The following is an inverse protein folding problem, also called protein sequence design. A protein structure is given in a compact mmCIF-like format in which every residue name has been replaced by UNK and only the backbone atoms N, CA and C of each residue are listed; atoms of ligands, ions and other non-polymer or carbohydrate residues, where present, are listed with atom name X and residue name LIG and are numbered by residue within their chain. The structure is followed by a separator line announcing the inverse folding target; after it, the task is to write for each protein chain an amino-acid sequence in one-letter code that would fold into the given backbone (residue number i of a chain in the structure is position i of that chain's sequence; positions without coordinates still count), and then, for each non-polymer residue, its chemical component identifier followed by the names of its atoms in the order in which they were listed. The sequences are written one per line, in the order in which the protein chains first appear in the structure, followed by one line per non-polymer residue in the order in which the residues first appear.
data_IF_057565106480
#
_entry.id   IF_057565106480
#
_cell.length_a   1.000
_cell.length_b   1.000
_cell.length_c   1.000
_cell.angle_alpha   90.00
_cell.angle_beta   90.00
_cell.angle_gamma   90.00
#
_symmetry.space_group_name_H-M   'P 1'
#
loop_
_entity.id
_entity.type
_entity.pdbx_description
1 polymer ?
#
# COMPACT_ATOMS: atom_id res chain seq x y z
N UNK A 1 22.16 37.27 1.99
CA UNK A 1 21.80 36.88 0.58
C UNK A 1 21.53 35.25 1.03
N UNK A 2 20.19 35.03 0.98
CA UNK A 2 19.76 33.48 1.35
C UNK A 2 19.72 32.86 0.09
N UNK A 3 20.64 31.77 -0.61
CA UNK A 3 20.02 31.34 -1.73
C UNK A 3 19.23 30.33 -1.42
N UNK A 4 17.82 30.00 -1.88
CA UNK A 4 16.96 29.16 -1.93
C UNK A 4 17.29 27.95 -2.75
N UNK A 5 17.89 27.15 -2.62
CA UNK A 5 17.64 25.31 -3.31
C UNK A 5 16.52 25.42 -3.70
N UNK A 6 16.68 25.20 -5.38
CA UNK A 6 15.21 25.13 -6.18
C UNK A 6 15.48 23.50 -5.96
N UNK A 7 14.46 23.13 -5.72
CA UNK A 7 14.12 21.44 -5.44
C UNK A 7 13.15 21.51 -6.34
N UNK A 8 13.33 20.04 -7.66
CA UNK A 8 12.02 20.22 -8.15
C UNK A 8 11.82 21.24 -9.74
N UNK A 9 10.38 20.77 -10.45
CA UNK A 9 10.40 21.94 -11.13
C UNK A 9 10.08 22.96 -11.90
N UNK A 10 10.22 23.68 -10.04
CA UNK A 10 9.26 25.05 -10.04
C UNK A 10 8.44 25.12 -11.08
N UNK A 11 7.38 24.71 -11.45
CA UNK A 11 6.06 24.36 -12.33
C UNK A 11 5.01 24.08 -11.51
N UNK A 12 3.73 24.93 -11.82
CA UNK A 12 2.24 24.38 -11.32
C UNK A 12 2.22 22.94 -11.63
N UNK A 13 1.76 21.81 -10.55
CA UNK A 13 2.21 20.77 -10.25
C UNK A 13 0.75 19.83 -11.54
N UNK A 14 0.10 20.98 -11.81
CA UNK A 14 -0.97 20.45 -12.89
C UNK A 14 -0.21 19.95 -14.37
N UNK A 15 0.54 20.95 -14.75
CA UNK A 15 1.07 21.42 -15.99
C UNK A 15 2.21 20.02 -15.72
N UNK A 16 2.80 19.84 -14.83
CA UNK A 16 3.74 18.40 -14.59
C UNK A 16 2.64 17.36 -14.99
N UNK A 17 1.70 17.32 -14.17
CA UNK A 17 1.15 16.06 -14.30
C UNK A 17 0.23 15.42 -15.96
N UNK A 18 0.41 17.06 -16.45
CA UNK A 18 -0.80 16.30 -17.93
C UNK A 18 0.53 16.14 -18.72
N UNK A 19 1.58 16.91 -18.55
CA UNK A 19 3.00 16.33 -19.78
C UNK A 19 3.16 15.09 -19.13
N UNK A 20 3.09 14.64 -17.86
CA UNK A 20 3.98 13.33 -17.59
C UNK A 20 3.06 11.92 -18.07
N UNK A 21 1.48 12.28 -18.33
CA UNK A 21 0.30 12.02 -18.66
C UNK A 21 0.38 11.13 -20.27
N UNK A 22 0.62 12.94 -20.96
CA UNK A 22 1.07 12.43 -22.64
C UNK A 22 2.42 11.77 -22.66
N UNK A 23 3.00 11.35 -21.86
CA UNK A 23 4.59 10.28 -22.46
C UNK A 23 4.66 9.15 -21.52
N UNK A 24 3.09 8.41 -21.18
CA UNK A 24 3.03 7.26 -20.44
C UNK A 24 3.42 6.02 -21.75
N UNK A 25 3.99 5.47 -21.88
CA UNK A 25 4.99 4.84 -21.98
C UNK A 25 3.68 3.50 -22.66
N UNK A 26 2.73 3.43 -21.78
CA UNK A 26 1.38 2.29 -22.00
C UNK A 26 0.42 3.34 -21.50
N UNK A 27 -0.63 3.57 -22.23
CA UNK A 27 -1.57 4.36 -22.19
C UNK A 27 -2.76 4.27 -20.90
N UNK A 28 -2.88 2.65 -20.72
CA UNK A 28 -3.69 1.90 -19.82
C UNK A 28 -2.70 1.50 -18.82
N UNK A 29 -1.92 1.23 -19.03
CA UNK A 29 -0.35 0.90 -17.45
C UNK A 29 -0.45 2.28 -17.12
N UNK A 30 0.18 1.60 -15.85
CA UNK A 30 1.06 2.84 -14.79
C UNK A 30 0.18 4.01 -14.30
N UNK A 31 1.21 4.89 -13.98
CA UNK A 31 0.16 6.25 -13.45
C UNK A 31 1.06 6.96 -12.89
N UNK A 32 1.01 8.04 -11.61
CA UNK A 32 1.35 9.04 -11.33
C UNK A 32 0.94 8.50 -9.59
N UNK A 33 1.54 8.45 -8.48
CA UNK A 33 2.14 8.21 -7.31
C UNK A 33 2.84 9.52 -6.50
N UNK A 34 1.94 9.83 -5.33
CA UNK A 34 2.09 10.93 -4.72
C UNK A 34 3.31 10.49 -4.21
N UNK A 35 4.92 10.69 -4.41
CA UNK A 35 5.50 9.92 -3.01
C UNK A 35 5.39 11.03 -1.71
N UNK A 36 5.82 10.30 -0.74
CA UNK A 36 6.41 10.96 0.54
C UNK A 36 5.34 11.85 1.27
N UNK A 37 4.02 12.04 1.12
CA UNK A 37 3.08 13.09 1.13
C UNK A 37 3.83 13.40 2.69
N UNK A 38 4.13 14.31 2.67
CA UNK A 38 4.11 15.26 4.42
C UNK A 38 3.10 16.29 4.46
N UNK A 39 2.09 16.79 3.63
CA UNK A 39 1.13 17.78 3.73
C UNK A 39 -0.14 17.26 4.62
N UNK A 40 -0.95 18.34 4.57
CA UNK A 40 -2.44 18.23 4.85
C UNK A 40 -3.50 17.32 4.03
N UNK A 41 -4.04 16.61 4.37
CA UNK A 41 -4.98 16.22 3.29
C UNK A 41 -5.95 16.72 2.31
N UNK A 42 -5.73 18.49 2.53
CA UNK A 42 -6.67 19.05 1.86
C UNK A 42 -5.25 19.83 0.45
N UNK A 43 -4.22 19.42 0.38
CA UNK A 43 -3.24 19.26 0.05
C UNK A 43 -3.43 18.26 -0.87
N UNK A 44 -3.66 17.33 -0.87
CA UNK A 44 -3.26 15.73 -1.89
C UNK A 44 -4.88 15.75 -2.48
N UNK A 45 -6.58 16.16 -1.73
CA UNK A 45 -7.50 15.89 -2.63
C UNK A 45 -8.05 16.83 -3.76
N UNK A 46 -7.40 17.52 -4.57
CA UNK A 46 -7.28 18.24 -5.81
C UNK A 46 -6.44 17.57 -6.55
N UNK A 47 -4.99 16.99 -5.83
CA UNK A 47 -4.38 15.65 -6.66
C UNK A 47 -4.89 14.67 -6.87
N UNK A 48 -5.12 13.80 -6.37
CA UNK A 48 -6.10 12.50 -6.49
C UNK A 48 -7.32 13.01 -7.80
N UNK A 49 -8.25 14.14 -7.45
CA UNK A 49 -9.23 14.05 -8.30
C UNK A 49 -8.73 14.82 -9.93
N UNK A 50 -7.66 15.24 -10.12
CA UNK A 50 -7.36 15.54 -11.24
C UNK A 50 -7.14 14.83 -12.14
N UNK A 51 -6.94 13.81 -11.94
CA UNK A 51 -6.89 12.68 -13.31
C UNK A 51 -7.18 11.32 -12.71
N UNK A 52 -7.25 10.36 -12.90
CA UNK A 52 -8.06 8.98 -12.92
C UNK A 52 -6.49 8.26 -12.99
N UNK A 53 -5.21 8.84 -13.57
CA UNK A 53 -3.93 8.42 -13.43
C UNK A 53 -2.91 8.86 -12.63
N UNK A 54 -3.73 9.54 -11.70
CA UNK A 54 -3.11 9.99 -9.82
C UNK A 54 -4.05 8.81 -9.17
N UNK A 55 -2.55 7.77 -8.94
CA UNK A 55 -3.49 6.40 -8.58
C UNK A 55 -3.70 6.27 -7.29
N UNK A 56 -2.74 6.97 -6.28
CA UNK A 56 -3.13 7.06 -4.83
C UNK A 56 -1.39 7.69 -4.11
N UNK A 57 -1.17 7.34 -2.91
CA UNK A 57 -0.12 7.98 -2.36
C UNK A 57 1.00 6.91 -1.67
N UNK A 58 2.40 7.10 -1.79
CA UNK A 58 3.08 6.60 -1.24
C UNK A 58 2.83 6.10 0.56
N UNK A 59 2.88 5.32 1.31
CA UNK A 59 2.48 5.06 2.58
C UNK A 59 3.72 4.20 3.21
N UNK A 60 4.45 5.34 3.46
CA UNK A 60 6.32 5.51 3.66
C UNK A 60 6.59 4.39 5.00
N UNK A 61 7.36 3.61 5.09
CA UNK A 61 7.49 2.66 5.98
C UNK A 61 9.17 2.51 6.03
N UNK A 62 9.57 3.65 5.70
CA UNK A 62 11.14 3.21 5.73
C UNK A 62 12.10 3.06 7.90
N UNK A 63 12.86 1.93 7.52
CA UNK A 63 13.13 1.78 8.80
C UNK A 63 13.68 2.24 9.90
N UNK A 64 13.86 4.00 9.90
CA UNK A 64 14.12 4.64 11.30
C UNK A 64 13.53 4.78 11.47
N UNK A 65 12.14 5.29 10.42
CA UNK A 65 10.60 6.00 11.02
C UNK A 65 9.68 4.82 10.74
N UNK A 66 9.92 3.19 10.82
CA UNK A 66 8.92 2.44 10.44
C UNK A 66 7.77 2.42 10.49
N UNK A 67 6.90 1.65 10.03
CA UNK A 67 5.51 1.29 10.46
C UNK A 67 5.60 0.71 12.26
N UNK A 68 5.19 2.25 13.16
CA UNK A 68 5.28 1.80 14.61
C UNK A 68 6.52 2.22 15.24
N UNK A 69 7.39 3.10 14.54
CA UNK A 69 8.40 3.44 15.03
C UNK A 69 8.23 4.65 15.30
N UNK A 70 8.42 4.91 16.64
CA UNK A 70 8.53 5.68 17.91
C UNK A 70 10.34 6.97 17.41
N UNK A 71 10.45 6.67 16.39
CA UNK A 71 11.53 7.53 15.96
C UNK A 71 11.13 8.02 14.55
N UNK A 72 10.06 8.52 14.48
CA UNK A 72 9.57 8.98 13.23
C UNK A 72 10.10 10.58 12.50
N UNK A 73 10.61 10.89 11.37
CA UNK A 73 11.15 11.72 10.72
C UNK A 73 10.69 12.87 10.97
N UNK A 74 8.74 13.19 11.22
CA UNK A 74 8.14 14.04 11.35
C UNK A 74 7.44 14.30 12.46
N UNK A 75 7.42 13.22 13.91
CA UNK A 75 7.25 13.16 14.98
C UNK A 75 7.87 12.59 15.88
N UNK A 76 8.22 14.08 17.02
CA UNK A 76 8.90 14.11 17.60
C UNK A 76 8.47 13.44 18.93
N UNK A 77 7.16 13.39 19.19
CA UNK A 77 6.00 12.72 20.05
C UNK A 77 6.38 11.21 20.61
N UNK A 78 6.53 11.13 21.78
CA UNK A 78 7.00 9.59 22.09
C UNK A 78 6.61 8.16 21.84
N UNK A 79 4.91 8.60 20.63
CA UNK A 79 4.49 7.15 19.96
C UNK A 79 5.17 7.15 18.63
N UNK A 80 4.43 5.82 18.02
CA UNK A 80 4.62 5.16 16.99
C UNK A 80 4.34 6.41 15.71
N UNK A 81 5.03 7.08 14.89
CA UNK A 81 4.62 7.80 13.75
C UNK A 81 4.01 7.36 12.79
N UNK A 82 2.51 7.05 13.05
CA UNK A 82 1.52 6.79 11.70
C UNK A 82 0.88 7.29 10.72
N UNK A 83 1.26 8.87 10.38
CA UNK A 83 1.09 10.04 9.76
C UNK A 83 1.08 9.69 8.06
N UNK A 84 1.87 8.43 7.36
CA UNK A 84 1.22 8.32 6.25
C UNK A 84 0.11 7.33 5.87
N UNK A 85 -0.42 6.74 7.31
CA UNK A 85 -1.01 5.24 7.29
C UNK A 85 -2.59 6.33 7.85
N UNK A 86 -2.31 6.96 8.76
CA UNK A 86 -3.85 8.09 8.81
C UNK A 86 -4.14 8.78 7.26
N UNK A 87 -2.78 9.44 7.01
CA UNK A 87 -3.67 10.33 6.06
C UNK A 87 -4.05 9.29 4.53
N UNK A 88 -3.96 7.74 4.65
CA UNK A 88 -4.34 7.24 3.57
C UNK A 88 -5.84 6.83 4.07
N UNK A 89 -6.00 6.55 5.30
CA UNK A 89 -7.19 6.48 5.74
C UNK A 89 -8.19 7.20 5.66
N UNK A 90 -7.68 8.97 5.97
CA UNK A 90 -8.26 9.77 6.02
C UNK A 90 -8.71 10.32 4.44
N UNK A 91 -7.84 9.76 3.58
CA UNK A 91 -8.77 9.89 2.00
C UNK A 91 -9.56 9.12 1.80
N UNK A 92 -9.15 7.79 2.23
CA UNK A 92 -10.12 6.95 1.87
C UNK A 92 -11.61 6.89 2.72
N UNK A 93 -11.66 7.35 4.22
CA UNK A 93 -12.80 7.73 4.58
C UNK A 93 -13.76 9.36 3.59
N UNK A 94 -13.01 9.88 2.63
CA UNK A 94 -14.09 10.46 1.61
C UNK A 94 -14.63 10.17 0.74
N UNK A 95 -14.31 8.44 0.89
CA UNK A 95 -14.74 7.72 -0.71
C UNK A 95 -14.39 8.03 -1.70
N UNK A 96 -13.12 8.94 -2.13
CA UNK A 96 -12.02 8.82 -2.98
C UNK A 96 -10.97 7.45 -3.16
N UNK A 97 -11.18 7.25 -4.83
CA UNK A 97 -10.04 6.11 -4.57
C UNK A 97 -8.63 6.56 -4.55
N UNK A 98 -8.33 5.83 -3.83
CA UNK A 98 -6.77 6.31 -3.35
C UNK A 98 -5.56 4.76 -2.89
N UNK A 99 -5.17 4.46 -4.07
CA UNK A 99 -4.41 2.77 -3.91
C UNK A 99 -2.88 3.39 -2.88
N UNK A 100 -2.89 2.19 -1.96
CA UNK A 100 -1.80 2.85 -0.55
C UNK A 100 -0.32 1.47 -1.30
N UNK A 101 0.52 2.49 -1.53
CA UNK A 101 1.75 2.27 -2.16
C UNK A 101 2.95 1.98 -1.34
N UNK A 102 3.34 0.79 -0.53
CA UNK A 102 4.56 0.85 -0.29
C UNK A 102 5.70 -0.24 -0.68
N UNK A 103 6.55 1.32 -0.29
CA UNK A 103 8.41 1.02 -1.15
C UNK A 103 9.35 0.93 -0.19
N UNK A 104 10.38 0.60 -0.76
CA UNK A 104 11.58 0.68 -0.01
C UNK A 104 12.56 1.89 -0.17
N UNK A 105 11.41 3.02 -0.93
CA UNK A 105 12.78 3.97 -1.86
C UNK A 105 13.91 3.65 -2.30
N UNK A 106 14.93 4.58 -1.57
CA UNK A 106 16.83 4.40 -1.99
C UNK A 106 17.16 3.45 -0.69
N UNK A 107 16.38 2.95 0.14
CA UNK A 107 17.28 1.87 0.92
C UNK A 107 17.13 0.81 0.44
N UNK A 108 18.44 0.34 0.65
CA UNK A 108 18.84 -0.88 0.67
C UNK A 108 18.18 -2.27 0.92
N UNK A 109 17.73 -2.10 2.64
CA UNK A 109 17.04 -2.75 3.60
C UNK A 109 15.54 -2.36 3.72
N UNK A 110 15.03 -1.64 2.96
CA UNK A 110 13.69 -1.32 2.91
C UNK A 110 13.14 -2.21 2.86
N UNK A 111 11.64 -2.27 3.85
CA UNK A 111 10.92 -3.25 3.97
C UNK A 111 9.76 -3.12 3.02
N UNK A 112 9.02 -2.29 2.16
CA UNK A 112 7.94 -2.20 1.71
C UNK A 112 8.44 -2.30 0.22
N UNK A 113 7.08 -2.84 -0.06
CA UNK A 113 6.76 -4.10 -1.31
C UNK A 113 5.46 -3.94 -2.01
N UNK A 114 5.29 -3.99 -3.06
CA UNK A 114 3.87 -3.99 -3.72
C UNK A 114 3.98 -5.08 -4.20
N UNK A 115 3.22 -6.01 -4.09
CA UNK A 115 3.25 -7.38 -4.40
C UNK A 115 1.77 -7.59 -5.99
N UNK A 116 2.45 -7.80 -6.72
CA UNK A 116 1.23 -6.92 -7.91
C UNK A 116 0.47 -8.27 -8.43
N UNK A 117 -0.85 -8.82 -8.76
CA UNK A 117 -1.38 -9.71 -9.04
C UNK A 117 -1.65 -9.78 -10.35
N UNK A 118 -0.96 -10.42 -11.09
CA UNK A 118 -0.59 -10.23 -12.65
C UNK A 118 -1.07 -11.57 -13.55
N UNK A 119 -1.44 -11.58 -14.62
CA UNK A 119 -1.43 -12.98 -15.28
C UNK A 119 -0.44 -13.87 -15.45
N UNK A 120 -0.48 -15.33 -15.44
CA UNK A 120 1.01 -16.17 -15.95
C UNK A 120 1.55 -15.23 -16.48
N UNK A 121 3.02 -14.60 -16.13
CA UNK A 121 4.73 -14.21 -16.81
C UNK A 121 4.78 -15.14 -17.90
N UNK A 122 5.34 -16.19 -17.41
CA UNK A 122 5.97 -17.36 -17.96
C UNK A 122 5.87 -17.28 -19.77
N UNK A 123 5.12 -16.75 -19.88
CA UNK A 123 4.39 -16.97 -21.40
C UNK A 123 4.77 -15.83 -21.86
N UNK A 124 5.10 -14.19 -21.27
CA UNK A 124 5.54 -13.44 -21.77
C UNK A 124 6.72 -13.15 -22.16
N UNK A 125 7.03 -11.79 -22.97
CA UNK A 125 8.02 -11.49 -23.26
C UNK A 125 8.63 -10.22 -22.33
N UNK A 126 9.91 -9.53 -22.20
CA UNK A 126 10.16 -7.96 -21.38
C UNK A 126 8.86 -7.08 -21.61
N UNK A 127 8.65 -6.80 -22.35
CA UNK A 127 7.68 -5.82 -22.63
C UNK A 127 6.38 -5.92 -22.32
N UNK A 128 5.81 -6.77 -22.92
CA UNK A 128 4.28 -7.86 -22.26
C UNK A 128 4.72 -8.05 -20.51
N UNK A 129 5.31 -8.12 -19.78
CA UNK A 129 5.56 -8.56 -18.70
C UNK A 129 5.14 -6.91 -18.02
N UNK A 130 6.18 -6.45 -18.11
CA UNK A 130 6.30 -4.64 -18.02
C UNK A 130 5.00 -3.85 -17.40
N UNK A 131 4.43 -4.45 -19.15
CA UNK A 131 2.80 -3.61 -19.57
C UNK A 131 2.24 -4.44 -18.59
N UNK A 132 1.90 -5.77 -18.80
CA UNK A 132 1.08 -6.29 -17.16
C UNK A 132 0.93 -6.02 -16.06
N UNK A 133 2.26 -5.64 -15.52
CA UNK A 133 2.72 -5.33 -14.12
C UNK A 133 2.20 -3.58 -13.90
N UNK A 134 2.89 -2.39 -15.12
CA UNK A 134 1.92 -1.52 -15.32
C UNK A 134 0.39 -1.61 -14.94
N UNK A 135 -0.43 -2.12 -15.57
CA UNK A 135 -1.54 -2.21 -15.45
C UNK A 135 -2.27 -2.65 -14.52
N UNK A 136 -1.19 -3.69 -13.85
CA UNK A 136 -2.02 -4.09 -12.41
C UNK A 136 -1.92 -3.13 -11.16
N UNK A 137 -0.79 -2.03 -11.73
CA UNK A 137 -0.93 -0.80 -10.11
C UNK A 137 -2.49 -0.08 -10.80
N UNK A 138 -2.40 0.44 -12.22
CA UNK A 138 -3.49 1.27 -12.95
C UNK A 138 -5.00 0.81 -12.34
N UNK A 139 -4.96 -0.89 -12.63
CA UNK A 139 -6.33 -1.35 -12.16
C UNK A 139 -6.51 -1.77 -10.44
N UNK A 140 -5.78 -1.37 -9.66
CA UNK A 140 -5.26 -1.54 -8.12
C UNK A 140 -5.58 -3.37 -8.13
N UNK A 141 -4.71 -3.99 -8.86
CA UNK A 141 -4.65 -5.44 -8.43
C UNK A 141 -3.25 -5.84 -8.07
N UNK A 142 -3.59 -5.45 -6.56
CA UNK A 142 -2.09 -4.98 -5.72
C UNK A 142 -2.23 -5.09 -4.79
N UNK A 143 -1.66 -5.67 -3.85
CA UNK A 143 -1.66 -6.06 -1.84
C UNK A 143 0.27 -5.06 -2.11
N UNK A 144 -0.13 -4.06 -0.57
CA UNK A 144 0.83 -3.63 0.34
C UNK A 144 1.71 -4.67 0.65
N UNK A 145 3.02 -4.86 1.36
CA UNK A 145 3.60 -5.96 1.94
C UNK A 145 4.47 -5.09 2.48
N UNK A 146 4.40 -5.34 4.05
CA UNK A 146 6.12 -5.11 4.87
C UNK A 146 6.56 -6.17 5.42
N UNK A 147 7.41 -6.87 4.62
CA UNK A 147 8.21 -7.98 4.82
C UNK A 147 9.33 -7.69 5.41
N UNK A 148 9.65 -8.90 6.31
CA UNK A 148 11.14 -9.37 6.66
C UNK A 148 11.97 -9.25 6.02
N UNK A 149 13.41 -8.92 6.12
CA UNK A 149 14.44 -8.62 5.51
C UNK A 149 14.94 -10.98 5.72
N UNK A 150 15.01 -11.25 4.58
CA UNK A 150 15.63 -12.65 4.21
C UNK A 150 16.69 -12.65 4.89
N UNK A 151 17.13 -14.07 5.54
CA UNK A 151 18.14 -14.41 6.56
C UNK A 151 18.41 -15.82 5.95
N UNK A 152 19.76 -15.93 6.41
CA UNK A 152 20.46 -17.49 6.41
C UNK A 152 20.06 -17.94 7.38
N UNK A 153 20.57 -18.91 7.97
CA UNK A 153 20.31 -19.51 9.23
C UNK A 153 20.83 -19.04 10.49
N UNK A 154 22.03 -18.38 9.74
CA UNK A 154 23.08 -17.95 11.01
C UNK A 154 22.68 -16.49 10.80
N UNK A 155 20.89 -15.86 10.34
CA UNK A 155 20.72 -14.86 10.65
C UNK A 155 20.93 -13.44 9.74
N UNK A 156 22.38 -14.31 9.07
CA UNK A 156 22.98 -12.97 7.90
C UNK A 156 21.44 -12.78 6.77
N UNK A 157 21.72 -11.14 6.24
CA UNK A 157 20.85 -10.69 5.69
C UNK A 157 21.41 -11.26 3.91
N UNK A 158 20.37 -12.29 3.42
CA UNK A 158 20.83 -12.49 2.05
C UNK A 158 19.69 -12.08 1.18
N UNK A 159 20.13 -11.98 -0.24
CA UNK A 159 19.77 -11.39 -1.61
C UNK A 159 18.80 -12.52 -1.53
N UNK A 160 17.20 -12.27 -2.08
CA UNK A 160 17.11 -11.07 -2.40
C UNK A 160 16.71 -9.98 -1.47
N UNK A 161 16.86 -10.22 0.03
CA UNK A 161 16.77 -8.94 0.93
C UNK A 161 15.08 -9.22 1.55
N UNK A 162 14.02 -10.17 0.52
CA UNK A 162 13.09 -9.74 1.02
C UNK A 162 12.33 -11.34 1.19
N UNK A 163 11.76 -11.19 2.22
CA UNK A 163 11.42 -12.65 3.15
C UNK A 163 10.00 -12.62 2.87
N UNK A 164 9.20 -12.26 1.79
CA UNK A 164 7.83 -12.46 0.89
C UNK A 164 6.48 -13.82 0.99
N UNK A 165 7.15 -14.43 2.33
CA UNK A 165 6.68 -15.75 1.95
C UNK A 165 5.18 -15.68 2.37
N UNK A 166 4.85 -15.10 3.41
CA UNK A 166 3.45 -14.40 4.17
C UNK A 166 2.61 -13.38 3.54
N UNK A 167 1.73 -13.77 2.92
CA UNK A 167 1.15 -13.02 1.56
C UNK A 167 -0.39 -13.68 1.81
N UNK A 168 -1.12 -12.38 0.75
CA UNK A 168 -2.36 -12.83 0.86
C UNK A 168 -2.27 -13.82 -0.24
N UNK A 169 -3.35 -15.14 -0.42
CA UNK A 169 -3.54 -15.70 -1.26
C UNK A 169 -4.73 -16.13 -2.25
N UNK A 170 -5.81 -15.25 -1.51
CA UNK A 170 -7.24 -14.59 -2.22
C UNK A 170 -7.64 -13.16 -1.24
N UNK A 171 -8.18 -12.98 -2.43
CA UNK A 171 -8.67 -11.80 -2.02
C UNK A 171 -9.88 -12.11 -2.93
N UNK A 172 -10.86 -11.87 -2.73
CA UNK A 172 -12.18 -12.42 -3.48
C UNK A 172 -13.10 -11.24 -2.89
N UNK A 173 -14.11 -10.55 -3.30
CA UNK A 173 -15.75 -10.36 -3.04
C UNK A 173 -16.84 -11.35 -3.76
N UNK A 174 -17.59 -11.93 -2.99
CA UNK A 174 -18.38 -12.63 -3.38
C UNK A 174 -19.26 -12.83 -2.11
N UNK A 175 -20.83 -13.28 -2.66
CA UNK A 175 -21.58 -13.68 -1.85
C UNK A 175 -21.62 -12.15 -0.57
N UNK A 176 -21.80 -11.06 -0.68
CA UNK A 176 -22.07 -9.60 -0.10
C UNK A 176 -21.02 -9.46 0.61
N UNK A 177 -20.11 -10.62 0.33
CA UNK A 177 -18.85 -10.53 1.40
C UNK A 177 -17.07 -10.24 0.80
N UNK A 178 -16.21 -9.85 1.37
CA UNK A 178 -15.19 -9.72 0.80
C UNK A 178 -14.64 -11.23 1.61
N UNK A 179 -14.08 -12.12 1.37
CA UNK A 179 -13.10 -13.77 1.58
C UNK A 179 -11.87 -13.28 1.70
N UNK A 180 -10.93 -13.09 2.47
CA UNK A 180 -9.66 -12.98 2.83
C UNK A 180 -9.24 -14.14 2.83
N UNK A 181 -7.82 -14.79 2.55
CA UNK A 181 -6.80 -15.74 2.70
C UNK A 181 -5.14 -15.78 2.82
N UNK A 182 -4.44 -15.91 3.80
CA UNK A 182 -2.97 -15.64 3.70
C UNK A 182 -2.47 -17.00 3.74
N UNK A 183 -1.34 -17.25 3.29
CA UNK A 183 -0.53 -17.88 3.26
C UNK A 183 0.63 -18.01 3.56
N UNK A 184 2.11 -18.87 3.63
CA UNK A 184 3.41 -18.62 4.17
C UNK A 184 3.34 -18.22 5.41
N UNK A 185 3.28 -18.62 6.65
CA UNK A 185 3.24 -18.42 8.02
C UNK A 185 4.62 -18.93 8.03
N UNK A 186 5.72 -17.96 9.02
CA UNK A 186 6.93 -18.45 9.52
C UNK A 186 6.56 -19.28 10.59
N UNK A 187 7.41 -20.64 11.09
CA UNK A 187 7.33 -21.60 12.71
C UNK A 187 7.57 -20.51 13.68
N UNK A 188 8.27 -19.32 13.23
CA UNK A 188 8.79 -18.33 14.26
C UNK A 188 7.72 -17.42 14.58
N UNK A 189 6.53 -17.28 13.61
CA UNK A 189 5.31 -16.30 13.79
C UNK A 189 3.98 -17.17 13.50
N UNK A 190 3.67 -18.15 14.30
CA UNK A 190 2.80 -19.19 14.09
C UNK A 190 1.53 -18.21 13.81
N UNK A 191 1.38 -17.76 14.76
CA UNK A 191 -0.35 -17.16 14.83
C UNK A 191 -0.25 -15.97 13.68
N UNK A 192 -1.82 -15.78 13.38
CA UNK A 192 -2.35 -14.89 11.95
C UNK A 192 -3.42 -14.68 12.62
N UNK A 193 -3.40 -13.10 12.11
CA UNK A 193 -4.56 -12.43 12.35
C UNK A 193 -4.72 -11.70 11.29
N UNK A 194 -6.00 -11.41 10.75
CA UNK A 194 -6.54 -11.02 9.63
C UNK A 194 -7.52 -9.91 10.30
N UNK A 195 -6.91 -8.63 10.00
CA UNK A 195 -8.35 -7.22 10.23
C UNK A 195 -8.89 -6.68 9.03
N UNK A 196 -10.14 -6.41 9.45
CA UNK A 196 -10.86 -5.30 8.20
C UNK A 196 -11.11 -4.00 8.79
N UNK A 197 -11.03 -3.36 8.67
CA UNK A 197 -10.79 -1.48 8.75
C UNK A 197 -12.06 -1.06 7.56
N UNK A 198 -12.23 0.04 8.31
CA UNK A 198 -13.53 0.78 7.41
C UNK A 198 -13.18 2.21 8.09
N UNK A 199 -14.14 3.18 7.16
CA UNK A 199 -14.27 4.45 7.80
C UNK A 199 -14.28 4.72 9.61
N UNK A 200 -15.08 3.64 10.12
CA UNK A 200 -15.38 3.63 11.52
C UNK A 200 -14.38 2.94 12.43
N UNK A 201 -12.65 2.57 11.85
CA UNK A 201 -12.21 1.92 12.22
C UNK A 201 -11.79 0.56 12.03
N UNK A 202 -11.40 -0.25 12.89
CA UNK A 202 -11.64 -1.93 13.15
C UNK A 202 -12.84 -2.22 13.22
N UNK A 203 -13.36 -2.73 12.45
CA UNK A 203 -14.64 -3.55 12.25
C UNK A 203 -14.11 -4.78 12.73
N UNK A 204 -13.29 -5.95 12.30
CA UNK A 204 -13.45 -7.12 12.81
C UNK A 204 -11.63 -7.55 12.88
N UNK A 205 -11.77 -8.67 13.88
CA UNK A 205 -10.04 -9.13 14.10
C UNK A 205 -11.21 -10.96 14.22
N UNK A 206 -9.84 -11.43 13.41
CA UNK A 206 -10.01 -13.01 12.80
C UNK A 206 -9.12 -13.65 13.01
N UNK A 207 -8.54 -13.95 14.46
CA UNK A 207 -7.20 -15.08 14.51
C UNK A 207 -7.33 -16.25 13.72
N UNK A 208 -7.14 -16.44 12.39
CA UNK A 208 -7.09 -16.99 11.63
C UNK A 208 -6.43 -17.38 10.10
N UNK A 209 -6.32 -18.04 9.40
CA UNK A 209 -5.59 -17.93 8.23
C UNK A 209 -6.23 -17.56 7.19
N UNK A 210 -8.00 -17.69 7.46
CA UNK A 210 -8.96 -17.20 6.35
C UNK A 210 -9.97 -16.75 7.08
N UNK A 211 -10.80 -15.25 6.59
CA UNK A 211 -11.59 -14.88 7.11
C UNK A 211 -12.49 -14.04 5.99
N UNK A 212 -13.82 -13.77 6.37
CA UNK A 212 -14.64 -13.10 5.28
C UNK A 212 -15.34 -11.98 6.05
N UNK A 213 -15.23 -10.49 5.66
CA UNK A 213 -16.65 -9.50 6.12
C UNK A 213 -17.48 -9.20 5.41
N UNK A 214 -18.43 -9.12 5.92
CA UNK A 214 -19.88 -8.82 5.45
C UNK A 214 -19.89 -7.34 5.03
N UNK A 215 -19.96 -7.27 3.46
CA UNK A 215 -20.17 -5.89 3.10
C UNK A 215 -21.78 -5.59 3.02
N UNK A 216 -22.07 -4.99 3.76
CA UNK A 216 -23.55 -4.42 4.32
C UNK A 216 -23.76 -3.23 3.43
N UNK A 217 -25.59 -3.07 3.19
CA UNK A 217 -25.61 -2.17 2.56
C UNK A 217 -27.35 -1.74 3.15
N UNK A 218 -27.42 -0.50 2.79
CA UNK A 218 -28.27 0.33 3.48
C UNK A 218 -29.93 0.20 2.83
N UNK A 219 -30.70 0.08 3.36
CA UNK A 219 -32.05 0.58 2.67
C UNK A 219 -31.91 0.92 1.16
N UNK A 220 -31.52 1.97 0.92
CA UNK A 220 -30.71 1.96 -0.46
C UNK A 220 -30.02 1.37 -1.49
N UNK A 221 -29.70 0.18 -0.60
CA UNK A 221 -28.60 -0.78 -1.63
C UNK A 221 -27.09 -0.23 -1.87
N UNK A 222 -27.18 0.78 -0.90
CA UNK A 222 -25.30 1.33 -1.06
C UNK A 222 -24.98 0.85 0.40
N UNK A 223 -23.07 0.68 -0.15
CA UNK A 223 -22.79 -0.22 0.72
C UNK A 223 -22.22 0.66 1.80
N UNK A 224 -22.77 0.34 3.25
CA UNK A 224 -22.74 1.13 4.35
C UNK A 224 -21.25 1.90 4.84
N UNK A 225 -20.47 1.01 4.60
CA UNK A 225 -18.77 1.49 4.71
C UNK A 225 -18.44 2.25 3.61
N UNK A 226 -17.49 3.41 3.65
CA UNK A 226 -17.23 3.98 2.49
C UNK A 226 -16.02 3.22 1.86
N UNK A 227 -15.34 2.45 2.56
CA UNK A 227 -14.54 1.76 2.31
C UNK A 227 -13.63 0.74 3.09
N UNK A 228 -13.25 -0.73 2.90
CA UNK A 228 -13.29 -1.52 3.61
C UNK A 228 -11.37 -2.15 3.39
N UNK A 229 -10.47 -1.88 4.66
CA UNK A 229 -9.27 -2.27 4.32
C UNK A 229 -8.87 -3.28 4.84
N UNK A 230 -7.98 -4.42 4.51
CA UNK A 230 -7.97 -5.03 4.89
C UNK A 230 -6.27 -5.48 5.09
N UNK A 231 -5.57 -6.12 6.65
CA UNK A 231 -4.79 -6.05 7.40
C UNK A 231 -3.96 -7.81 7.59
N UNK A 232 -3.19 -8.33 7.13
CA UNK A 232 -2.66 -9.47 7.43
C UNK A 232 -1.57 -9.39 8.40
N UNK A 233 -1.39 -9.75 9.55
CA UNK A 233 -0.21 -10.16 10.22
C UNK A 233 0.21 -11.65 10.34
N UNK A 234 1.41 -12.01 10.27
CA UNK A 234 1.81 -13.09 11.20
C UNK A 234 2.62 -12.55 12.21
N UNK A 235 2.58 -13.23 13.69
CA UNK A 235 3.58 -12.68 15.23
C UNK A 235 3.30 -13.83 15.63
N UNK A 236 4.30 -13.86 16.42
CA UNK A 236 4.86 -14.80 17.89
C UNK A 236 4.24 -15.11 18.44
N UNK A 237 4.63 -16.39 19.45
CA UNK A 237 3.72 -16.88 20.64
C UNK A 237 3.52 -16.21 21.61
N UNK A 238 4.44 -14.80 22.03
CA UNK A 238 4.38 -14.19 23.24
C UNK A 238 4.19 -12.60 22.51
N UNK A 239 3.42 -11.52 23.31
CA UNK A 239 3.48 -10.51 23.11
C UNK A 239 4.27 -9.22 23.72
#
# INVERSE_FOLDING_TARGET
MQYRLMQGTNRPWRGVFREAFEKLQHPDGGGMTLNHPTGKLADYLPMLDFDPRVLGIKVWNQLTSGFGSSRGFYDHSGGPSLHFYKLWDDILRTGRRCWGFFVKDHNTYGRGRNVLLVPKLNAMNATEREAAALRAYRRGTFFGSVASLAASETGEVIAPYDRSSFRFSRIIVKDDALHVSVSGSDPKRPNVQIRFITDQGIASIVDAAEAAFPLKRDASGRLEAAFVRVEAFAYPKTH
#
